data_IF_821881794055
#
_entry.id   IF_821881794055
#
_cell.length_a   1.000
_cell.length_b   1.000
_cell.length_c   1.000
_cell.angle_alpha   90.00
_cell.angle_beta   90.00
_cell.angle_gamma   90.00
#
_symmetry.space_group_name_H-M   'P 1'
#
loop_
_entity.id
_entity.type
_entity.pdbx_description
1 polymer ?
#
# COMPACT_ATOMS: atom_id res chain seq x y z
N UNK A 1 -4.90 1.60 -33.04
CA UNK A 1 -5.84 0.00 -32.27
C UNK A 1 -5.97 -0.95 -33.12
N UNK A 2 -5.71 -2.03 -33.63
CA UNK A 2 -5.53 -2.99 -34.48
C UNK A 2 -6.89 -3.80 -33.86
N UNK A 3 -7.76 -3.44 -34.05
CA UNK A 3 -8.85 -4.71 -33.09
C UNK A 3 -9.29 -6.30 -33.67
N UNK A 4 -8.60 -6.02 -34.88
CA UNK A 4 -8.89 -6.90 -36.25
C UNK A 4 -8.03 -7.97 -36.10
N UNK A 5 -6.78 -7.99 -35.48
CA UNK A 5 -5.78 -9.22 -35.42
C UNK A 5 -6.06 -10.15 -34.04
N UNK A 6 -6.87 -9.83 -33.04
CA UNK A 6 -7.32 -10.89 -32.20
C UNK A 6 -8.43 -9.98 -31.42
N UNK A 7 -9.64 -9.42 -31.80
CA UNK A 7 -10.52 -9.19 -31.28
C UNK A 7 -11.15 -10.01 -30.01
N UNK A 8 -10.87 -11.30 -29.47
CA UNK A 8 -11.38 -11.92 -28.26
C UNK A 8 -9.98 -11.76 -27.37
N UNK A 9 -9.13 -11.09 -27.62
CA UNK A 9 -7.25 -11.40 -26.82
C UNK A 9 -8.03 -10.94 -25.26
N UNK A 10 -8.43 -10.11 -25.14
CA UNK A 10 -9.00 -10.11 -23.62
C UNK A 10 -9.92 -11.31 -22.88
N UNK A 11 -10.54 -12.13 -23.69
CA UNK A 11 -11.53 -13.16 -23.07
C UNK A 11 -10.45 -14.13 -23.00
N UNK A 12 -9.35 -14.09 -24.57
CA UNK A 12 -8.07 -15.63 -23.55
C UNK A 12 -7.84 -15.13 -22.94
N UNK A 13 -7.14 -14.12 -22.63
CA UNK A 13 -6.12 -13.76 -21.48
C UNK A 13 -6.86 -14.02 -20.32
N UNK A 14 -8.02 -13.81 -19.65
CA UNK A 14 -9.07 -13.60 -18.79
C UNK A 14 -8.97 -15.35 -18.47
N UNK A 15 -9.48 -15.80 -19.86
CA UNK A 15 -9.37 -17.44 -19.45
C UNK A 15 -8.29 -18.21 -18.89
N UNK A 16 -7.02 -17.94 -19.88
CA UNK A 16 -5.68 -18.29 -19.33
C UNK A 16 -5.50 -17.86 -18.00
N UNK A 17 -5.71 -16.68 -17.20
CA UNK A 17 -5.42 -16.08 -15.83
C UNK A 17 -6.21 -17.19 -14.63
N UNK A 18 -7.64 -17.17 -15.72
CA UNK A 18 -8.34 -17.94 -14.13
C UNK A 18 -7.46 -19.58 -13.80
N UNK A 19 -6.78 -19.99 -15.46
CA UNK A 19 -6.34 -21.76 -15.06
C UNK A 19 -4.85 -21.95 -14.79
N UNK A 20 -4.07 -20.40 -15.01
CA UNK A 20 -2.91 -20.87 -14.97
C UNK A 20 -1.97 -20.69 -13.43
N UNK A 21 -0.99 -21.78 -13.37
CA UNK A 21 -0.10 -21.72 -12.36
C UNK A 21 0.94 -20.67 -12.33
N UNK A 22 1.87 -20.81 -13.67
CA UNK A 22 3.05 -19.50 -13.39
C UNK A 22 2.74 -18.31 -12.57
N UNK A 23 3.52 -18.32 -11.69
CA UNK A 23 3.32 -16.45 -11.04
C UNK A 23 3.37 -15.55 -12.27
N UNK A 24 4.72 -15.67 -13.32
CA UNK A 24 5.10 -14.63 -13.73
C UNK A 24 3.93 -14.19 -15.02
N UNK A 25 3.64 -15.88 -15.51
CA UNK A 25 2.16 -15.35 -16.60
C UNK A 25 1.19 -15.28 -16.11
N UNK A 26 1.03 -15.08 -14.77
CA UNK A 26 0.12 -14.66 -13.86
C UNK A 26 -0.19 -12.95 -13.98
N UNK A 27 0.94 -12.22 -13.23
CA UNK A 27 0.91 -11.11 -12.99
C UNK A 27 0.94 -10.81 -15.12
N UNK A 28 1.61 -11.03 -15.71
CA UNK A 28 1.73 -10.48 -17.06
C UNK A 28 0.66 -10.24 -17.68
N UNK A 29 -0.66 -11.52 -17.88
CA UNK A 29 -2.17 -11.77 -18.06
C UNK A 29 -3.10 -10.64 -17.67
N UNK A 30 -2.88 -10.50 -15.71
CA UNK A 30 -3.28 -9.53 -15.12
C UNK A 30 -3.05 -8.29 -15.44
N UNK A 31 -1.88 -8.19 -15.75
CA UNK A 31 -1.52 -6.57 -16.10
C UNK A 31 -1.98 -5.96 -17.71
N UNK A 32 -1.69 -7.00 -18.51
CA UNK A 32 -2.84 -6.77 -19.83
C UNK A 32 -3.83 -6.52 -19.91
N UNK A 33 -4.66 -7.19 -18.75
CA UNK A 33 -6.61 -6.93 -18.82
C UNK A 33 -6.31 -5.51 -18.11
N UNK A 34 -5.36 -5.34 -17.25
CA UNK A 34 -5.87 -4.09 -16.53
C UNK A 34 -5.89 -2.62 -17.53
N UNK A 35 -4.48 -2.93 -18.61
CA UNK A 35 -4.60 -2.16 -19.52
C UNK A 35 -5.39 -2.17 -20.44
N UNK A 36 -6.17 -3.04 -21.00
CA UNK A 36 -6.72 -3.13 -22.04
C UNK A 36 -8.16 -4.07 -22.06
N UNK A 37 -8.30 -4.34 -20.71
CA UNK A 37 -9.91 -4.85 -20.62
C UNK A 37 -10.50 -4.66 -18.46
N UNK A 38 -10.33 -3.38 -18.45
CA UNK A 38 -10.03 -3.27 -16.89
C UNK A 38 -11.47 -4.18 -15.87
N UNK A 39 -12.85 -4.40 -16.57
CA UNK A 39 -13.81 -4.88 -16.37
C UNK A 39 -13.17 -6.27 -15.84
N UNK A 40 -12.87 -6.93 -17.22
CA UNK A 40 -12.55 -8.30 -16.78
C UNK A 40 -11.25 -8.54 -15.54
N UNK A 41 -10.13 -7.61 -15.48
CA UNK A 41 -9.44 -7.29 -14.52
C UNK A 41 -10.08 -7.97 -13.08
N UNK A 42 -10.94 -6.63 -13.17
CA UNK A 42 -11.93 -6.48 -11.75
C UNK A 42 -12.47 -7.62 -11.22
N UNK A 43 -13.34 -8.32 -12.28
CA UNK A 43 -13.70 -9.54 -11.80
C UNK A 43 -13.11 -10.53 -11.85
N UNK A 44 -11.73 -10.92 -12.38
CA UNK A 44 -10.40 -11.83 -11.95
C UNK A 44 -10.07 -11.19 -10.30
N UNK A 45 -10.17 -9.93 -9.91
CA UNK A 45 -9.80 -9.77 -8.69
C UNK A 45 -10.84 -10.04 -7.64
N UNK A 46 -12.08 -9.80 -8.35
CA UNK A 46 -13.07 -10.05 -7.65
C UNK A 46 -13.57 -11.81 -6.80
N UNK A 47 -12.85 -12.67 -8.07
CA UNK A 47 -13.04 -14.09 -7.62
C UNK A 47 -11.83 -14.89 -6.99
N UNK A 48 -10.59 -13.77 -6.65
CA UNK A 48 -10.11 -14.13 -5.93
C UNK A 48 -9.31 -13.04 -4.73
N UNK A 49 -9.84 -12.25 -4.76
CA UNK A 49 -10.06 -10.99 -3.02
C UNK A 49 -9.05 -11.22 -2.36
N UNK A 50 -10.02 -12.60 -1.64
CA UNK A 50 -9.57 -12.99 -0.64
C UNK A 50 -8.39 -14.00 -0.19
N UNK A 51 -7.71 -14.34 -1.54
CA UNK A 51 -6.05 -14.57 -1.53
C UNK A 51 -5.21 -13.70 -1.95
N UNK A 52 -5.74 -12.68 -2.12
CA UNK A 52 -4.40 -12.13 -2.26
C UNK A 52 -3.07 -12.00 -1.63
N UNK A 53 -3.53 -11.78 0.06
CA UNK A 53 -2.30 -11.99 0.67
C UNK A 53 -1.49 -12.60 0.67
N UNK A 54 -1.54 -13.72 0.24
CA UNK A 54 -0.99 -15.51 -0.20
C UNK A 54 -0.26 -15.03 -1.14
N UNK A 55 -0.19 -14.40 -2.81
CA UNK A 55 0.44 -13.90 -3.82
C UNK A 55 1.74 -13.70 -3.65
N UNK A 56 2.03 -13.68 -4.66
CA UNK A 56 3.55 -13.66 -4.96
C UNK A 56 3.31 -11.61 -4.81
N UNK A 57 4.83 -10.98 -4.59
CA UNK A 57 5.04 -9.46 -4.30
C UNK A 57 4.56 -9.03 -5.88
N UNK A 58 5.01 -9.32 -7.16
CA UNK A 58 4.74 -8.81 -7.75
C UNK A 58 2.59 -8.78 -8.51
N UNK A 59 2.52 -9.82 -8.43
CA UNK A 59 1.24 -9.65 -8.52
C UNK A 59 0.09 -8.94 -7.07
N UNK A 60 0.51 -9.06 -6.34
CA UNK A 60 0.21 -7.97 -4.76
C UNK A 60 0.36 -6.50 -5.30
N UNK A 61 1.66 -6.16 -5.91
CA UNK A 61 1.77 -4.67 -6.99
C UNK A 61 0.98 -4.07 -7.49
N UNK A 62 0.78 -5.32 -8.47
CA UNK A 62 -0.17 -5.23 -9.82
C UNK A 62 -1.19 -5.03 -9.20
N UNK A 63 -2.08 -5.67 -8.26
CA UNK A 63 -3.28 -5.42 -7.69
C UNK A 63 -3.71 -4.70 -6.87
N UNK A 64 -2.80 -3.59 -6.25
CA UNK A 64 -2.64 -2.44 -5.61
C UNK A 64 -2.75 -1.42 -6.17
N UNK A 65 -2.18 -1.68 -7.74
CA UNK A 65 -2.44 -0.35 -8.67
C UNK A 65 -3.99 -0.56 -9.64
N UNK A 66 -4.36 -1.97 -9.55
CA UNK A 66 -5.60 -1.86 -10.15
C UNK A 66 -6.68 -1.36 -9.13
N UNK A 67 -6.62 -1.41 -7.99
CA UNK A 67 -7.45 -1.10 -6.74
C UNK A 67 -7.41 0.39 -6.89
N UNK A 68 -6.20 1.19 -7.00
CA UNK A 68 -6.13 2.48 -7.00
C UNK A 68 -6.93 3.43 -8.17
N UNK A 69 -6.53 2.34 -9.18
CA UNK A 69 -7.56 2.62 -10.89
C UNK A 69 -9.00 3.07 -10.47
N UNK A 70 -9.36 1.62 -10.23
CA UNK A 70 -10.64 1.31 -9.99
C UNK A 70 -11.63 1.99 -9.25
N UNK A 71 -11.58 2.67 -7.86
CA UNK A 71 -11.58 3.13 -6.88
C UNK A 71 -12.09 4.50 -6.96
N UNK A 72 -11.16 4.96 -8.42
CA UNK A 72 -11.23 6.51 -8.70
C UNK A 72 -12.92 7.18 -9.39
N UNK A 73 -13.46 5.84 -10.38
CA UNK A 73 -14.42 5.45 -10.96
C UNK A 73 -15.65 4.72 -10.49
N UNK A 74 -15.35 3.68 -9.96
CA UNK A 74 -16.44 2.96 -8.97
C UNK A 74 -16.32 2.79 -7.23
N UNK A 75 -17.24 3.37 -6.99
CA UNK A 75 -17.90 3.43 -5.44
C UNK A 75 -17.82 2.55 -4.84
N UNK A 76 -18.80 1.28 -5.52
CA UNK A 76 -18.89 0.40 -5.18
C UNK A 76 -18.45 -1.15 -4.28
N UNK A 77 -17.15 -0.78 -4.81
CA UNK A 77 -15.89 -2.06 -4.74
C UNK A 77 -15.11 -1.64 -3.78
N UNK A 78 -15.59 -0.14 -2.99
CA UNK A 78 -14.74 0.57 -2.24
C UNK A 78 -14.27 -0.30 -0.88
N UNK A 79 -15.16 -0.67 -0.27
CA UNK A 79 -15.11 -1.32 1.07
C UNK A 79 -14.28 -2.47 0.86
N UNK A 80 -14.69 -3.48 -0.08
CA UNK A 80 -13.87 -4.51 -0.29
C UNK A 80 -12.24 -4.69 -0.30
N UNK A 81 -12.19 -3.40 -1.01
CA UNK A 81 -10.75 -2.73 -1.49
C UNK A 81 -10.10 -2.70 -0.33
N UNK A 82 -11.06 -1.86 0.60
CA UNK A 82 -10.04 -1.33 2.03
C UNK A 82 -9.36 -2.40 2.71
N UNK A 83 -10.51 -3.60 2.14
CA UNK A 83 -10.10 -5.08 3.77
C UNK A 83 -9.11 -5.26 3.07
N UNK A 84 -8.66 -5.31 1.46
CA UNK A 84 -7.54 -6.03 1.02
C UNK A 84 -6.66 -5.47 1.23
N UNK A 85 -6.43 -4.02 0.82
CA UNK A 85 -5.23 -3.46 1.22
C UNK A 85 -4.92 -3.42 2.79
N UNK A 86 -6.20 -3.28 3.58
CA UNK A 86 -5.62 -3.70 4.78
C UNK A 86 -4.82 -4.64 5.78
N UNK A 87 -5.05 -5.80 4.99
CA UNK A 87 -4.36 -7.04 5.17
C UNK A 87 -3.00 -6.99 4.56
N UNK A 88 -3.12 -6.27 3.29
CA UNK A 88 -1.36 -6.02 2.83
C UNK A 88 -0.05 -5.34 3.39
N UNK A 89 -0.85 -4.54 4.70
CA UNK A 89 -0.10 -3.60 5.93
C UNK A 89 0.76 -4.87 5.86
N UNK A 90 0.45 -6.57 6.67
CA UNK A 90 1.14 -7.09 6.77
C UNK A 90 2.02 -8.10 5.76
N UNK A 91 2.03 -7.73 4.52
CA UNK A 91 2.77 -8.51 3.69
C UNK A 91 4.11 -8.34 4.06
N UNK A 92 5.05 -9.76 3.91
CA UNK A 92 5.99 -9.57 3.77
C UNK A 92 7.39 -8.76 3.17
N UNK A 93 6.63 -8.60 1.92
CA UNK A 93 7.55 -7.27 0.75
C UNK A 93 7.40 -6.28 1.82
N UNK A 94 8.47 -5.35 1.98
CA UNK A 94 8.35 -3.74 2.17
C UNK A 94 7.93 -3.04 1.38
N UNK A 95 7.88 -3.44 -0.05
CA UNK A 95 7.61 -2.00 -1.47
C UNK A 95 5.71 -2.70 -1.29
N UNK A 96 5.61 -3.83 -1.31
CA UNK A 96 4.12 -3.92 -0.99
C UNK A 96 3.76 -3.15 0.52
N UNK A 97 3.75 -2.88 1.47
CA UNK A 97 3.35 -2.82 2.25
C UNK A 97 3.52 -1.22 2.63
N UNK A 98 4.76 -0.48 1.54
CA UNK A 98 4.75 0.96 1.19
C UNK A 98 3.11 0.89 0.80
N UNK A 99 3.17 0.48 -0.17
CA UNK A 99 2.46 0.59 -1.38
C UNK A 99 0.60 0.70 -0.93
N UNK A 100 0.84 -0.45 0.23
CA UNK A 100 -0.51 -0.55 0.33
C UNK A 100 -0.76 0.46 1.47
N UNK A 101 -0.09 0.83 2.24
CA UNK A 101 0.10 2.19 3.32
C UNK A 101 -0.75 3.41 2.52
N UNK A 102 -0.17 3.45 1.06
CA UNK A 102 -0.14 4.70 0.83
C UNK A 102 -1.40 4.42 -0.12
N UNK A 103 -1.71 3.12 -0.79
CA UNK A 103 -2.72 3.04 -1.32
C UNK A 103 -4.37 3.54 -0.21
N UNK A 104 -4.20 3.10 1.07
CA UNK A 104 -4.94 3.20 1.89
C UNK A 104 -5.52 4.65 2.49
N UNK A 105 -4.34 5.50 2.36
CA UNK A 105 -4.80 6.76 2.43
C UNK A 105 -5.09 7.84 1.39
N UNK A 106 -5.24 7.14 0.39
CA UNK A 106 -6.18 7.15 -0.80
C UNK A 106 -7.43 6.88 -1.01
N UNK A 107 -7.63 6.04 -0.78
CA UNK A 107 -8.94 5.19 -0.35
C UNK A 107 -9.52 5.64 1.04
N UNK A 108 -9.45 6.18 1.92
CA UNK A 108 -10.03 6.65 2.94
C UNK A 108 -9.37 7.47 4.37
N UNK A 109 -9.54 8.31 5.04
CA UNK A 109 -9.54 8.97 5.93
C UNK A 109 -10.08 9.00 7.27
N UNK A 110 -10.89 7.23 7.47
CA UNK A 110 -11.01 6.87 8.26
C UNK A 110 -9.49 6.52 9.52
N UNK A 111 -9.76 7.71 11.04
CA UNK A 111 -8.65 8.00 12.17
C UNK A 111 -7.93 6.51 12.06
N UNK A 112 -8.78 5.21 12.26
CA UNK A 112 -8.19 3.77 12.32
C UNK A 112 -6.97 3.48 11.58
N UNK A 113 -7.33 3.67 10.15
CA UNK A 113 -6.65 3.28 8.70
C UNK A 113 -5.46 4.11 9.14
N UNK A 114 -5.75 5.34 8.64
CA UNK A 114 -4.63 6.56 9.52
C UNK A 114 -3.89 5.99 10.98
N UNK A 115 -4.09 5.90 11.47
CA UNK A 115 -2.98 5.10 12.68
C UNK A 115 -2.38 3.45 11.93
N UNK A 116 -3.03 2.66 11.05
CA UNK A 116 -2.57 2.03 10.76
C UNK A 116 -1.51 1.74 9.73
N UNK A 117 -2.07 2.79 9.15
CA UNK A 117 -0.84 3.24 7.56
C UNK A 117 0.68 3.71 8.26
N UNK A 118 0.23 4.65 9.21
CA UNK A 118 1.63 5.36 10.10
C UNK A 118 2.37 4.70 11.30
N UNK A 119 1.69 3.04 11.62
CA UNK A 119 2.21 2.51 12.27
C UNK A 119 3.46 1.72 11.49
N UNK A 120 2.38 0.99 10.16
CA UNK A 120 2.83 0.54 9.10
C UNK A 120 4.18 1.40 8.43
N UNK A 121 4.20 2.58 8.50
CA UNK A 121 5.89 3.28 7.82
C UNK A 121 6.82 3.49 9.23
N UNK A 122 6.01 3.50 10.45
CA UNK A 122 7.31 3.41 11.35
C UNK A 122 7.79 2.04 11.31
N UNK A 123 7.17 1.10 11.39
CA UNK A 123 7.62 -0.48 11.04
C UNK A 123 9.22 -0.42 9.99
N UNK A 124 8.56 -0.07 8.27
CA UNK A 124 9.33 -0.23 7.46
C UNK A 124 10.68 0.71 7.86
N UNK A 125 10.61 2.08 8.65
CA UNK A 125 11.93 3.15 8.83
C UNK A 125 12.55 2.23 9.74
N UNK A 126 12.17 1.44 10.79
CA UNK A 126 12.62 0.63 11.78
C UNK A 126 13.50 -0.17 11.14
N UNK A 127 12.84 -1.22 10.17
CA UNK A 127 13.27 -2.24 9.20
C UNK A 127 14.24 -2.67 8.23
N UNK A 128 14.10 -1.33 7.71
CA UNK A 128 14.66 -0.97 6.32
C UNK A 128 16.18 -0.98 6.43
N UNK A 129 17.08 -1.23 5.38
CA UNK A 129 18.51 -1.62 5.42
C UNK A 129 18.95 -0.02 5.05
N UNK A 130 18.29 0.47 3.74
CA UNK A 130 18.68 1.77 3.45
C UNK A 130 17.89 2.41 4.04
N UNK A 131 19.30 3.90 4.64
CA UNK A 131 18.71 5.26 4.58
C UNK A 131 18.52 6.07 4.13
N UNK A 132 18.11 6.20 2.32
CA UNK A 132 17.15 6.60 1.81
C UNK A 132 16.20 6.30 1.66
N UNK A 133 15.54 5.30 2.02
CA UNK A 133 14.39 4.58 1.60
C UNK A 133 13.80 5.23 3.39
N UNK A 134 14.73 4.69 4.09
CA UNK A 134 14.06 5.25 5.55
C UNK A 134 13.97 6.83 5.62
N UNK A 135 14.45 7.57 5.12
CA UNK A 135 14.13 9.09 4.86
C UNK A 135 13.07 9.47 4.04
N UNK A 136 13.09 8.78 2.61
CA UNK A 136 11.62 9.15 2.16
C UNK A 136 10.24 8.83 2.60
N UNK A 137 10.09 7.30 4.03
CA UNK A 137 9.47 6.67 4.07
C UNK A 137 8.86 7.96 5.52
N UNK A 138 9.76 8.34 6.06
CA UNK A 138 9.86 9.32 7.16
C UNK A 138 9.26 10.43 7.10
N UNK A 139 9.79 11.34 5.43
CA UNK A 139 8.80 12.08 4.63
C UNK A 139 7.48 11.54 4.47
N UNK A 140 6.94 10.43 3.99
CA UNK A 140 5.90 10.10 3.80
C UNK A 140 4.62 10.17 5.30
N UNK A 141 5.92 9.39 6.40
CA UNK A 141 4.88 9.47 7.55
C UNK A 141 4.86 11.14 7.98
N UNK A 142 5.43 11.98 7.87
CA UNK A 142 5.27 13.70 7.74
C UNK A 142 4.35 14.28 7.53
N UNK A 143 4.16 14.11 6.11
CA UNK A 143 3.46 14.33 5.13
C UNK A 143 1.62 13.71 5.82
N UNK A 144 1.62 12.95 6.20
CA UNK A 144 0.50 12.61 6.84
C UNK A 144 0.01 12.65 8.13
N UNK A 145 0.82 13.09 9.33
CA UNK A 145 1.04 13.92 10.07
C UNK A 145 0.40 15.11 10.38
N UNK A 146 1.00 15.87 9.27
CA UNK A 146 0.50 17.43 8.71
C UNK A 146 -1.00 17.33 8.21
N UNK A 147 -1.53 16.21 7.67
CA UNK A 147 -3.18 16.31 6.99
C UNK A 147 -3.73 15.60 8.20
N UNK A 148 -3.25 15.48 9.22
CA UNK A 148 -4.26 14.22 10.64
C UNK A 148 -3.41 14.53 11.48
N UNK A 149 -3.63 15.90 12.07
CA UNK A 149 -3.07 16.59 13.37
C UNK A 149 -3.85 16.03 14.82
N UNK A 150 -2.96 15.82 15.52
CA UNK A 150 -3.65 15.04 16.91
C UNK A 150 -4.01 13.13 16.60
N UNK A 151 -4.17 13.09 15.60
CA UNK A 151 -4.41 11.92 15.30
C UNK A 151 -3.24 10.66 15.54
N UNK A 152 -2.53 11.38 15.31
CA UNK A 152 -0.92 10.57 15.42
C UNK A 152 -0.31 10.85 16.49
N UNK A 153 -0.52 11.53 17.62
CA UNK A 153 -0.04 11.99 18.83
C UNK A 153 0.75 10.82 19.58
N UNK A 154 -0.49 9.85 19.75
CA UNK A 154 -0.14 8.46 20.49
C UNK A 154 1.08 7.75 19.95
N UNK A 155 2.02 8.14 18.90
CA UNK A 155 2.79 7.52 18.15
C UNK A 155 4.41 8.23 18.05
N UNK A 156 3.88 8.93 19.34
CA UNK A 156 5.26 9.71 19.50
C UNK A 156 6.53 8.79 20.04
N UNK A 157 6.30 7.61 20.66
CA UNK A 157 7.19 6.80 21.49
C UNK A 157 7.68 6.03 20.20
N UNK A 158 6.55 5.37 19.01
CA UNK A 158 6.64 4.41 18.02
C UNK A 158 7.75 5.10 17.25
N UNK A 159 7.41 6.54 17.19
CA UNK A 159 8.48 7.18 15.49
C UNK A 159 9.68 7.21 16.59
N UNK A 160 10.10 7.57 18.13
CA UNK A 160 11.61 7.52 18.91
C UNK A 160 12.07 6.12 18.50
N UNK A 161 11.41 5.06 17.79
CA UNK A 161 12.01 3.47 17.97
C UNK A 161 13.24 4.17 16.57
N UNK A 162 13.07 4.49 16.08
CA UNK A 162 13.93 5.03 14.39
C UNK A 162 15.35 5.48 15.10
N UNK A 163 15.40 6.26 16.45
CA UNK A 163 16.60 6.54 16.87
C UNK A 163 17.52 5.19 17.15
N UNK A 164 17.28 4.39 16.99
CA UNK A 164 18.21 2.97 17.04
C UNK A 164 19.49 2.99 15.40
N UNK A 165 18.65 3.78 14.62
CA UNK A 165 19.14 4.06 13.38
C UNK A 165 20.64 4.23 13.47
N UNK A 166 22.11 3.84 12.81
CA UNK A 166 23.14 4.59 13.06
C UNK A 166 23.66 5.63 11.81
N UNK A 167 22.56 6.22 11.25
CA UNK A 167 22.81 7.12 11.06
C UNK A 167 22.02 8.93 11.19
N UNK A 168 22.44 10.09 11.11
CA UNK A 168 22.67 11.07 11.95
C UNK A 168 21.29 11.59 11.02
N UNK A 169 21.34 11.81 9.82
CA UNK A 169 19.83 12.36 8.82
C UNK A 169 18.54 12.15 9.31
N UNK A 170 18.62 10.82 9.15
CA UNK A 170 17.59 9.51 9.79
C UNK A 170 16.97 10.37 11.21
N UNK A 171 18.19 10.17 11.65
CA UNK A 171 17.69 10.58 13.32
C UNK A 171 17.24 11.83 13.67
N UNK A 172 18.06 12.60 13.24
CA UNK A 172 17.86 14.02 12.70
C UNK A 172 16.40 14.52 12.36
N UNK A 173 15.55 13.52 11.21
CA UNK A 173 14.68 13.65 11.11
C UNK A 173 13.50 13.39 11.65
N UNK A 174 13.87 11.82 12.36
CA UNK A 174 12.75 11.71 13.46
C UNK A 174 12.50 12.03 14.34
N UNK A 175 13.87 12.95 15.21
CA UNK A 175 13.93 14.14 16.27
C UNK A 175 12.77 15.40 15.87
N UNK A 176 12.87 15.65 14.28
CA UNK A 176 12.31 17.24 13.97
C UNK A 176 10.83 16.49 13.98
N UNK A 177 10.42 15.47 13.58
CA UNK A 177 9.28 15.04 13.55
C UNK A 177 8.46 14.80 14.78
N UNK A 178 9.42 13.97 15.68
CA UNK A 178 8.78 13.93 17.16
C UNK A 178 8.79 14.97 18.18
N UNK A 179 9.08 15.85 17.66
CA UNK A 179 9.46 17.39 18.61
C UNK A 179 7.65 18.11 17.96
N UNK A 180 7.21 18.06 17.01
CA UNK A 180 5.60 18.33 16.52
C UNK A 180 4.78 17.43 16.91
N UNK A 181 4.98 16.91 17.40
CA UNK A 181 4.06 15.47 18.26
C UNK A 181 4.09 15.58 19.26
N UNK A 182 5.00 16.10 20.17
CA UNK A 182 4.87 16.50 21.65
C UNK A 182 3.50 17.12 21.83
N UNK A 183 2.90 17.21 22.79
CA UNK A 183 1.96 17.75 23.21
C UNK A 183 2.04 17.52 24.60
N UNK A 184 1.28 17.97 25.62
CA UNK A 184 0.59 17.97 27.44
C UNK A 184 0.47 16.96 27.37
N UNK A 185 0.14 15.94 26.84
CA UNK A 185 -0.70 14.68 27.03
C UNK A 185 0.30 13.71 26.46
N UNK A 186 1.13 13.53 26.08
CA UNK A 186 2.22 12.50 25.63
C UNK A 186 3.43 12.88 26.39
N UNK A 187 3.69 13.72 27.59
CA UNK A 187 5.06 14.59 28.57
C UNK A 187 5.26 13.26 29.19
N UNK A 188 3.96 12.93 29.96
CA UNK A 188 4.25 12.18 31.06
C UNK A 188 4.26 11.02 30.52
N UNK A 189 3.98 10.20 29.60
CA UNK A 189 4.43 8.61 29.44
C UNK A 189 6.05 8.39 28.90
#
# INVERSE_FOLDING_TARGET
HFDYLVPDAPELIHSLLLQEADVACKRNAFVMLVNCAPELAVEYLDSVINQVPNFDELLQMAIVDLIRKDCKNNAANKGKYIRCIFELLNAPSHSVKYEAATTLMALTSNPAAVKAAATCYIELIVKEADNNVKLIVLGRFDDLRQKHEKVLDELVMEILRVLSSPDIAVRKRAVGIALEMVSSRNVDE
#
